data_IF_367739158741
#
_entry.id   IF_367739158741
#
_cell.length_a   1.000
_cell.length_b   1.000
_cell.length_c   1.000
_cell.angle_alpha   90.00
_cell.angle_beta   90.00
_cell.angle_gamma   90.00
#
_symmetry.space_group_name_H-M   'P 1'
#
loop_
_entity.id
_entity.type
_entity.pdbx_description
1 polymer ?
#
# COMPACT_ATOMS: atom_id res chain seq x y z
N UNK A 1 3.74 -34.29 -0.34
CA UNK A 1 4.17 -33.10 -0.78
C UNK A 1 4.35 -32.48 -2.04
N UNK A 2 3.48 -31.92 -1.82
CA UNK A 2 3.29 -30.81 -3.38
C UNK A 2 3.42 -29.19 -2.88
N UNK A 3 4.74 -28.66 -4.06
CA UNK A 3 5.19 -27.90 -4.10
C UNK A 3 4.48 -26.60 -3.92
N UNK A 4 4.05 -26.06 -2.74
CA UNK A 4 4.06 -24.12 -2.73
C UNK A 4 4.63 -23.26 -3.45
N UNK A 5 4.72 -23.46 -4.87
CA UNK A 5 4.69 -22.09 -5.61
C UNK A 5 3.66 -21.28 -5.37
N UNK A 6 3.98 -20.39 -4.12
CA UNK A 6 2.99 -19.34 -3.98
C UNK A 6 2.90 -18.18 -4.71
N UNK A 7 2.94 -18.10 -6.11
CA UNK A 7 2.40 -16.75 -7.28
C UNK A 7 1.42 -16.40 -6.06
N UNK A 8 1.68 -15.14 -5.46
CA UNK A 8 1.34 -14.87 -4.48
C UNK A 8 0.18 -13.44 -5.16
N UNK A 9 -0.91 -13.94 -5.22
CA UNK A 9 -2.05 -13.65 -6.66
C UNK A 9 -2.09 -12.55 -5.56
N UNK A 10 -2.25 -11.23 -6.27
CA UNK A 10 -2.82 -9.65 -5.60
C UNK A 10 -4.19 -10.04 -4.63
N UNK A 11 -4.28 -10.30 -3.55
CA UNK A 11 -5.90 -10.25 -3.10
C UNK A 11 -6.17 -8.75 -2.77
N UNK A 12 -6.80 -8.91 -3.75
CA UNK A 12 -7.13 -7.14 -3.73
C UNK A 12 -8.79 -7.24 -2.63
N UNK A 13 -9.30 -7.98 -2.59
CA UNK A 13 -10.47 -7.83 -1.27
C UNK A 13 -9.47 -7.25 -0.21
N UNK A 14 -8.91 -8.59 0.31
CA UNK A 14 -8.09 -8.30 1.77
C UNK A 14 -7.40 -6.73 1.60
N UNK A 15 -6.86 -6.41 0.25
CA UNK A 15 -6.15 -5.02 0.12
C UNK A 15 -7.65 -4.45 0.34
N UNK A 16 -8.59 -4.51 -0.14
CA UNK A 16 -10.22 -3.10 0.00
C UNK A 16 -10.57 -3.46 1.65
N UNK A 17 -10.53 -4.85 2.18
CA UNK A 17 -11.04 -4.59 3.29
C UNK A 17 -9.85 -3.77 4.65
N UNK A 18 -8.82 -4.34 4.46
CA UNK A 18 -7.47 -3.70 5.48
C UNK A 18 -7.76 -1.91 4.92
N UNK A 19 -8.32 -1.59 4.09
CA UNK A 19 -8.07 -0.29 3.36
C UNK A 19 -9.33 0.68 4.35
N UNK A 20 -10.66 -0.03 3.97
CA UNK A 20 -11.67 0.27 5.04
C UNK A 20 -11.70 0.32 6.08
N UNK A 21 -10.74 -0.69 6.72
CA UNK A 21 -10.42 -0.45 8.59
C UNK A 21 -9.61 0.99 8.88
N UNK A 22 -8.54 1.03 7.90
CA UNK A 22 -7.74 2.35 7.85
C UNK A 22 -8.78 3.99 8.20
N UNK A 23 -9.41 3.97 7.35
CA UNK A 23 -10.05 4.98 7.39
C UNK A 23 -11.00 5.21 9.05
N UNK A 24 -11.52 3.74 9.35
CA UNK A 24 -12.32 3.82 10.58
C UNK A 24 -11.44 3.76 11.82
N UNK A 25 -10.23 3.10 11.52
CA UNK A 25 -9.00 4.23 12.53
C UNK A 25 -8.64 5.15 12.36
N UNK A 26 -8.94 5.86 11.53
CA UNK A 26 -8.25 7.43 11.83
C UNK A 26 -9.95 8.54 12.32
N UNK A 27 -11.05 7.83 12.06
CA UNK A 27 -12.35 8.08 12.81
C UNK A 27 -12.34 7.95 14.23
N UNK A 28 -12.10 6.24 14.33
CA UNK A 28 -12.60 6.10 15.91
C UNK A 28 -11.09 6.20 17.19
N UNK A 29 -9.81 5.81 16.55
CA UNK A 29 -8.82 6.54 16.98
C UNK A 29 -8.91 5.13 17.57
N UNK A 30 -8.53 3.44 17.22
CA UNK A 30 -8.83 2.60 17.83
C UNK A 30 -7.27 2.73 18.89
N UNK A 31 -7.45 1.12 20.04
CA UNK A 31 -6.14 1.31 20.32
C UNK A 31 -5.16 0.79 20.31
N UNK A 32 -4.27 1.26 20.56
CA UNK A 32 -2.30 1.68 20.15
C UNK A 32 -2.32 0.14 19.19
N UNK A 33 -2.25 -1.35 19.82
CA UNK A 33 -2.20 -2.43 19.25
C UNK A 33 -2.62 -2.75 17.96
N UNK A 34 -4.20 -2.50 17.92
CA UNK A 34 -4.86 -2.29 16.93
C UNK A 34 -4.80 -2.10 15.47
N UNK A 35 -4.27 -0.25 15.79
CA UNK A 35 -3.63 0.38 14.76
C UNK A 35 -1.64 -0.13 14.42
N UNK A 36 -1.30 -0.74 15.37
CA UNK A 36 0.02 -1.20 14.68
C UNK A 36 -0.24 -2.45 14.32
N UNK A 37 -1.36 -3.48 14.26
CA UNK A 37 -1.78 -4.27 13.31
C UNK A 37 -2.15 -4.03 12.07
N UNK A 38 -2.62 -3.12 12.18
CA UNK A 38 -3.41 -2.24 10.87
C UNK A 38 -2.15 -1.20 9.84
N UNK A 39 -1.53 -0.95 11.04
CA UNK A 39 -0.17 -0.32 9.84
C UNK A 39 0.69 -1.18 9.46
N UNK A 40 1.11 -2.69 10.15
CA UNK A 40 1.82 -3.77 9.89
C UNK A 40 1.02 -4.44 8.50
N UNK A 41 -0.15 -3.99 8.66
CA UNK A 41 -0.79 -5.35 7.14
C UNK A 41 -0.63 -4.33 5.68
N UNK A 42 -1.06 -3.12 6.12
CA UNK A 42 -0.61 -2.04 5.33
C UNK A 42 0.69 -2.09 4.40
N UNK A 43 1.63 -1.52 5.42
CA UNK A 43 2.54 -1.87 4.90
C UNK A 43 3.51 -3.04 4.31
N UNK A 44 3.11 -3.81 4.65
CA UNK A 44 3.45 -5.26 4.11
C UNK A 44 2.42 -5.40 2.63
N UNK A 45 1.40 -4.87 2.48
CA UNK A 45 0.33 -4.49 1.34
C UNK A 45 1.09 -3.81 -0.02
N UNK A 46 1.69 -2.20 0.60
CA UNK A 46 2.27 -1.12 0.23
C UNK A 46 3.70 -1.88 -0.53
N UNK A 47 4.13 -2.61 0.32
CA UNK A 47 5.76 -3.04 -0.16
C UNK A 47 5.55 -3.87 -1.32
N UNK A 48 4.42 -4.63 -1.36
CA UNK A 48 4.23 -5.81 -2.72
C UNK A 48 3.74 -5.42 -3.80
N UNK A 49 3.35 -4.03 -3.42
CA UNK A 49 2.72 -2.99 -4.95
C UNK A 49 3.66 -2.33 -4.76
N UNK A 50 4.31 -2.17 -4.53
CA UNK A 50 5.84 -1.41 -5.09
C UNK A 50 6.37 -2.10 -6.32
N UNK A 51 7.12 -3.22 -5.60
CA UNK A 51 7.99 -4.27 -6.51
C UNK A 51 6.81 -4.70 -7.77
N UNK A 52 5.60 -4.72 -7.88
CA UNK A 52 4.51 -5.08 -8.84
C UNK A 52 4.63 -3.78 -9.70
N UNK A 53 4.69 -2.79 -9.26
CA UNK A 53 4.16 -0.92 -9.63
C UNK A 53 5.74 -0.82 -10.63
N UNK A 54 6.96 -1.36 -10.11
CA UNK A 54 8.30 -1.13 -10.07
C UNK A 54 8.51 -1.96 -11.63
N UNK A 55 7.76 -3.31 -11.56
CA UNK A 55 8.41 -4.29 -12.99
C UNK A 55 7.20 -3.37 -13.81
N UNK A 56 6.43 -3.41 -13.98
CA UNK A 56 5.40 -2.42 -14.70
C UNK A 56 6.28 -1.23 -15.38
N UNK A 57 6.13 -0.42 -14.05
CA UNK A 57 6.78 0.76 -15.19
C UNK A 57 8.43 0.61 -15.78
N UNK A 58 9.08 -0.37 -15.50
CA UNK A 58 10.26 -1.11 -16.57
C UNK A 58 9.76 -1.29 -17.66
N UNK A 59 8.58 -1.80 -17.69
CA UNK A 59 7.58 -2.03 -19.04
C UNK A 59 7.38 -0.88 -19.78
N UNK A 60 6.81 -0.20 -19.19
CA UNK A 60 6.59 0.75 -20.30
C UNK A 60 7.39 1.68 -20.74
N UNK A 61 6.77 2.03 -22.04
CA UNK A 61 7.99 3.16 -22.97
C UNK A 61 8.50 4.15 -22.39
N UNK A 62 10.06 4.40 -22.36
CA UNK A 62 10.97 5.51 -22.04
C UNK A 62 9.83 6.63 -22.39
N UNK A 63 10.03 7.81 -21.41
CA UNK A 63 8.76 9.29 -21.81
C UNK A 63 7.62 9.36 -21.72
N UNK A 64 6.73 7.82 -21.50
CA UNK A 64 5.20 7.50 -21.75
C UNK A 64 4.57 8.29 -20.26
N UNK A 65 3.81 8.56 -20.15
CA UNK A 65 3.05 9.45 -19.36
C UNK A 65 2.48 8.25 -18.46
N UNK A 66 2.29 6.99 -18.84
CA UNK A 66 2.06 6.07 -17.63
C UNK A 66 3.46 5.60 -17.12
N UNK A 67 4.60 5.81 -17.44
CA UNK A 67 5.85 5.59 -16.66
C UNK A 67 6.01 6.67 -15.60
N UNK A 68 6.01 8.06 -16.07
CA UNK A 68 5.75 9.14 -15.29
C UNK A 68 4.50 9.34 -13.96
N UNK A 69 3.73 8.77 -14.46
CA UNK A 69 2.43 8.48 -13.36
C UNK A 69 2.74 7.09 -12.18
N UNK A 70 3.26 6.32 -12.69
CA UNK A 70 3.86 5.31 -11.72
C UNK A 70 4.70 5.64 -11.13
N UNK A 71 5.75 6.03 -11.51
CA UNK A 71 7.29 6.44 -10.86
C UNK A 71 6.69 7.49 -9.34
N UNK A 72 5.72 8.68 -9.72
CA UNK A 72 5.10 9.45 -9.02
C UNK A 72 4.47 8.73 -8.24
N UNK A 73 3.73 7.87 -8.39
CA UNK A 73 3.04 7.02 -7.39
C UNK A 73 4.06 6.33 -6.68
N UNK A 74 5.10 5.66 -7.20
CA UNK A 74 5.84 4.60 -6.38
C UNK A 74 6.88 5.74 -5.32
N UNK A 75 7.40 6.90 -5.58
CA UNK A 75 7.86 7.77 -5.03
C UNK A 75 6.98 8.11 -3.81
N UNK A 76 5.68 8.66 -4.04
CA UNK A 76 4.47 8.52 -2.35
C UNK A 76 4.74 7.40 -1.64
N UNK A 77 4.59 6.27 -1.98
CA UNK A 77 4.52 4.69 -1.66
C UNK A 77 5.85 4.64 -0.69
N UNK A 78 7.31 5.52 -1.09
CA UNK A 78 7.93 4.92 -0.63
C UNK A 78 8.28 5.90 0.18
N UNK A 79 7.90 7.74 0.55
CA UNK A 79 7.82 8.24 1.42
C UNK A 79 6.80 8.29 2.45
N UNK A 80 5.63 7.46 2.16
CA UNK A 80 4.68 7.25 2.65
C UNK A 80 5.46 6.08 4.01
N UNK A 81 6.27 4.86 3.77
CA UNK A 81 6.73 4.02 4.24
C UNK A 81 8.17 4.15 5.32
N UNK A 82 8.67 5.52 4.87
CA UNK A 82 10.00 6.40 5.22
C UNK A 82 9.77 6.94 6.35
N UNK A 83 7.78 7.19 6.35
CA UNK A 83 7.21 8.03 7.69
C UNK A 83 7.18 7.57 8.85
N UNK A 84 7.75 8.19 10.01
CA UNK A 84 8.05 7.64 11.53
C UNK A 84 6.86 8.24 12.47
N UNK A 85 5.53 8.48 12.87
CA UNK A 85 4.49 8.38 13.26
C UNK A 85 4.91 8.83 14.46
N UNK A 86 4.57 9.97 15.10
CA UNK A 86 5.12 10.61 16.83
C UNK A 86 4.45 9.17 17.14
N UNK A 87 4.44 9.62 18.94
CA UNK A 87 4.26 7.99 19.69
C UNK A 87 2.94 8.49 20.41
N UNK A 88 2.25 9.26 19.73
CA UNK A 88 1.11 9.69 20.03
C UNK A 88 -0.51 8.62 19.18
N UNK A 89 -1.31 8.66 19.67
CA UNK A 89 -2.55 7.43 18.79
C UNK A 89 -3.13 8.27 18.06
N UNK A 90 -2.99 9.84 18.17
CA UNK A 90 -3.44 10.69 16.65
C UNK A 90 -2.97 10.27 15.48
N UNK A 91 -1.08 10.76 16.03
CA UNK A 91 -0.38 10.32 14.82
C UNK A 91 0.25 9.18 14.07
N UNK A 92 -0.30 8.09 15.17
CA UNK A 92 -0.10 6.34 14.48
C UNK A 92 -1.64 6.61 14.10
N UNK A 93 -2.88 6.95 14.10
CA UNK A 93 -3.70 6.66 13.44
C UNK A 93 -3.79 7.54 11.91
N UNK A 94 -2.77 8.81 11.47
CA UNK A 94 -2.67 9.49 10.63
C UNK A 94 -1.88 8.98 9.67
N UNK A 95 -0.80 8.47 9.95
CA UNK A 95 -0.31 7.45 9.37
C UNK A 95 -0.95 6.20 8.76
N UNK A 96 -1.75 5.22 9.71
CA UNK A 96 -2.25 4.31 9.11
C UNK A 96 -2.92 4.84 7.81
N UNK A 97 -2.98 6.08 7.82
CA UNK A 97 -4.18 7.15 6.89
C UNK A 97 -2.87 7.38 5.46
N UNK A 98 -2.26 7.54 6.09
CA UNK A 98 -1.15 8.40 4.84
C UNK A 98 -0.40 6.78 3.79
N UNK A 99 -0.58 5.46 4.75
CA UNK A 99 -0.71 4.23 4.09
C UNK A 99 -1.32 3.99 3.29
N UNK A 100 -2.70 3.80 3.73
CA UNK A 100 -3.99 3.73 2.72
C UNK A 100 -3.70 4.71 1.64
N UNK A 101 -3.32 6.20 1.52
CA UNK A 101 -3.63 6.82 0.32
C UNK A 101 -2.68 6.13 -0.27
N UNK A 102 -1.70 5.97 -0.32
CA UNK A 102 -0.51 5.54 -1.52
C UNK A 102 -0.96 4.07 -1.67
N UNK A 103 -1.50 3.15 -1.02
CA UNK A 103 -2.17 2.19 -1.60
C UNK A 103 -3.15 2.59 -2.19
N UNK A 104 -4.16 3.42 -2.11
CA UNK A 104 -5.35 3.26 -3.05
C UNK A 104 -4.75 3.72 -4.56
N UNK A 105 -3.41 4.64 -4.39
CA UNK A 105 -2.62 4.96 -5.93
C UNK A 105 -2.70 4.26 -6.49
N UNK A 106 -1.32 3.21 -6.02
CA UNK A 106 -1.27 2.13 -6.47
C UNK A 106 -1.93 0.90 -6.92
N UNK A 107 -3.01 0.79 -6.53
CA UNK A 107 -4.18 -0.36 -6.80
C UNK A 107 -4.92 0.27 -7.93
N UNK A 108 -4.96 1.80 -8.49
CA UNK A 108 -5.68 1.92 -9.14
C UNK A 108 -5.23 2.15 -10.41
N UNK A 109 -3.73 1.97 -10.53
CA UNK A 109 -2.32 2.08 -11.56
C UNK A 109 -2.21 0.61 -12.01
N UNK A 110 -2.15 -0.25 -11.40
CA UNK A 110 -2.01 -1.61 -11.25
C UNK A 110 -3.70 -1.94 -12.50
N UNK A 111 -2.85 -2.40 -13.81
CA UNK A 111 -3.57 -3.09 -15.10
C UNK A 111 -3.50 -4.84 -14.09
N UNK A 112 -4.59 -5.45 -14.41
CA UNK A 112 -4.04 -6.90 -14.84
C UNK A 112 -3.44 -7.23 -15.70
N UNK A 113 -2.42 -8.25 -15.47
CA UNK A 113 -1.57 -8.67 -16.32
C UNK A 113 -2.87 -10.14 -17.42
N UNK A 114 -2.70 -9.24 -18.83
CA UNK A 114 -3.34 -9.78 -19.73
C UNK A 114 -2.87 -11.75 -20.13
#
# INVERSE_FOLDING_TARGET
MITSHSHRRLDRDQIRADMSQAVDAYVQIPPARETARLTTRLTRHLTSLIRMTERQAAACAPGSVDRFMRQASLERARAALAERPERDPQSAAAHVLTLYWALLQLVDYLREPT
#
